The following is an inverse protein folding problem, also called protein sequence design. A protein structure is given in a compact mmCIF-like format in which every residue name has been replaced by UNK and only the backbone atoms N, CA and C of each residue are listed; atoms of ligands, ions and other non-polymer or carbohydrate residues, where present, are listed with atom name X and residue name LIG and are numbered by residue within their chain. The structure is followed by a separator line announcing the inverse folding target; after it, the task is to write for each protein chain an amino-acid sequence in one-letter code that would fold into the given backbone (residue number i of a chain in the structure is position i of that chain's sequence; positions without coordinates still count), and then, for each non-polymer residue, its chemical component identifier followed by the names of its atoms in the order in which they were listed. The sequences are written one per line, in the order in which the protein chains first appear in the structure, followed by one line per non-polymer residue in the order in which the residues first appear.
data_IF_340100790499
#
_entry.id   IF_340100790499
#
_cell.length_a   1.000
_cell.length_b   1.000
_cell.length_c   1.000
_cell.angle_alpha   90.00
_cell.angle_beta   90.00
_cell.angle_gamma   90.00
#
_symmetry.space_group_name_H-M   'P 1'
#
loop_
_entity.id
_entity.type
_entity.pdbx_description
1 polymer ?
#
# COMPACT_ATOMS: atom_id res chain seq x y z
N UNK A 1 -7.56 -1.38 18.97
CA UNK A 1 -6.97 -0.75 19.84
C UNK A 1 -6.37 0.87 19.54
N UNK A 2 -6.51 1.78 20.66
CA UNK A 2 -6.42 3.24 20.06
C UNK A 2 -5.26 3.42 20.59
N UNK A 3 -4.39 4.06 19.85
CA UNK A 3 -3.04 4.67 20.05
C UNK A 3 -3.13 6.20 20.33
N UNK A 4 -2.19 7.01 20.38
CA UNK A 4 -1.47 8.16 20.42
C UNK A 4 -2.30 9.21 19.07
N UNK A 5 -1.86 8.69 18.06
CA UNK A 5 -2.42 8.43 16.93
C UNK A 5 -3.16 7.36 16.25
N UNK A 6 -4.12 7.28 15.59
CA UNK A 6 -4.73 6.23 14.58
C UNK A 6 -5.42 4.71 15.45
N UNK A 7 -5.15 4.21 15.06
CA UNK A 7 -6.07 2.97 16.28
C UNK A 7 -4.94 1.06 15.33
N UNK A 8 -4.81 0.24 16.00
CA UNK A 8 -4.24 -1.08 15.66
C UNK A 8 -5.72 -1.83 15.58
N UNK A 9 -5.75 -2.71 14.84
CA UNK A 9 -6.46 -4.15 14.35
C UNK A 9 -5.64 -5.03 14.64
N UNK A 10 -5.96 -6.52 15.14
CA UNK A 10 -5.10 -7.34 14.93
C UNK A 10 -5.76 -8.32 14.27
N UNK A 11 -5.14 -9.56 13.66
CA UNK A 11 -5.86 -10.62 13.11
C UNK A 11 -4.62 -11.76 13.82
N UNK A 12 -5.88 -12.84 14.01
CA UNK A 12 -4.99 -14.13 14.71
C UNK A 12 -5.51 -15.22 13.87
N UNK A 13 -3.32 -15.64 13.70
CA UNK A 13 -3.14 -16.60 12.58
C UNK A 13 -3.03 -17.95 13.62
N UNK A 14 -3.49 -17.92 14.67
CA UNK A 14 -2.97 -18.84 15.81
C UNK A 14 -1.54 -18.72 16.42
N UNK A 15 -0.61 -19.36 15.80
CA UNK A 15 0.82 -18.75 16.44
C UNK A 15 1.15 -17.52 15.67
N UNK A 16 1.00 -17.09 14.70
CA UNK A 16 1.27 -15.59 14.52
C UNK A 16 0.06 -14.56 14.37
N UNK A 17 0.40 -13.45 14.46
CA UNK A 17 -0.54 -12.32 14.43
C UNK A 17 -0.12 -11.30 13.65
N UNK A 18 -1.07 -10.62 12.57
CA UNK A 18 -1.21 -9.81 12.00
C UNK A 18 -1.46 -8.24 12.27
N UNK A 19 -1.42 -7.34 12.48
CA UNK A 19 -1.07 -6.06 13.39
C UNK A 19 -1.56 -5.34 11.80
N UNK A 20 -2.59 -4.19 12.00
CA UNK A 20 -2.76 -3.44 11.10
C UNK A 20 -2.54 -2.53 11.36
N UNK A 21 -2.59 -1.13 11.16
CA UNK A 21 -2.25 0.33 12.14
C UNK A 21 -2.65 1.00 11.08
N UNK A 22 -3.93 1.72 11.21
CA UNK A 22 -4.42 2.66 10.32
C UNK A 22 -4.13 4.15 10.99
N UNK A 23 -3.56 4.99 10.67
CA UNK A 23 -2.37 5.94 10.98
C UNK A 23 -3.47 7.05 11.34
N UNK A 24 -4.89 7.09 10.99
CA UNK A 24 -5.72 8.06 10.93
C UNK A 24 -5.47 9.58 10.41
N UNK A 25 -4.07 9.79 9.86
CA UNK A 25 -4.03 10.89 8.83
C UNK A 25 -4.33 11.70 7.76
N UNK A 26 -4.29 12.79 7.43
CA UNK A 26 -4.73 13.14 6.16
C UNK A 26 -4.31 12.15 4.80
N UNK A 27 -3.42 11.27 4.92
CA UNK A 27 -3.45 10.54 3.76
C UNK A 27 -4.23 9.05 4.22
N UNK A 28 -4.17 8.88 5.11
CA UNK A 28 -5.53 7.84 5.43
C UNK A 28 -3.93 6.46 5.50
N UNK A 29 -2.35 6.54 5.94
CA UNK A 29 -1.81 5.28 5.31
C UNK A 29 -1.92 4.45 6.55
N UNK A 30 -1.76 2.94 6.02
CA UNK A 30 -1.90 1.66 6.90
C UNK A 30 -0.66 0.82 6.75
N UNK A 31 0.03 0.94 7.83
CA UNK A 31 1.10 -0.26 7.46
C UNK A 31 1.11 -1.49 8.52
N UNK A 32 1.93 -2.23 8.77
CA UNK A 32 1.66 -3.78 8.89
C UNK A 32 2.92 -4.47 10.12
N UNK A 33 2.82 -4.87 11.26
CA UNK A 33 3.21 -5.76 11.26
C UNK A 33 2.97 -7.27 11.52
N UNK A 34 3.96 -8.40 11.01
CA UNK A 34 3.44 -9.61 11.32
C UNK A 34 4.28 -10.43 12.05
N UNK A 35 3.72 -11.07 13.39
CA UNK A 35 4.66 -11.29 14.83
C UNK A 35 3.89 -12.88 14.44
N UNK A 36 5.49 -13.27 14.92
CA UNK A 36 6.10 -15.20 14.62
C UNK A 36 6.17 -15.07 15.90
N UNK A 37 6.35 -16.55 16.59
CA UNK A 37 6.70 -16.88 18.02
C UNK A 37 8.28 -16.02 18.46
N UNK A 38 9.24 -15.70 17.17
CA UNK A 38 10.08 -15.77 17.61
C UNK A 38 10.80 -14.24 16.56
N UNK A 39 9.91 -12.60 15.85
CA UNK A 39 10.02 -11.86 15.80
C UNK A 39 8.85 -11.34 15.63
N UNK A 40 9.12 -10.13 14.73
CA UNK A 40 8.23 -8.79 13.84
C UNK A 40 8.71 -8.43 12.93
N UNK A 41 7.80 -8.31 11.27
CA UNK A 41 8.47 -8.17 10.29
C UNK A 41 7.52 -7.08 9.80
N UNK A 42 7.95 -5.64 9.60
CA UNK A 42 7.36 -4.83 9.32
C UNK A 42 6.81 -4.53 8.02
N UNK A 43 5.65 -4.18 7.43
CA UNK A 43 5.70 -3.89 6.18
C UNK A 43 4.65 -2.55 6.37
N UNK A 44 5.62 -1.45 5.28
CA UNK A 44 5.72 -0.21 5.07
C UNK A 44 5.64 0.60 6.29
N UNK A 45 5.67 1.90 5.98
CA UNK A 45 5.45 3.13 7.33
C UNK A 45 4.44 4.10 6.99
N UNK A 46 4.26 5.21 7.86
CA UNK A 46 3.67 6.45 7.19
C UNK A 46 4.31 7.46 7.09
N UNK A 47 3.46 8.11 6.21
CA UNK A 47 4.26 9.59 5.82
C UNK A 47 4.44 10.89 7.33
N UNK A 48 3.68 10.64 7.96
CA UNK A 48 4.04 11.67 9.14
C UNK A 48 4.93 10.82 10.44
N UNK A 49 5.53 11.70 11.07
CA UNK A 49 6.84 11.51 12.22
C UNK A 49 5.65 11.04 13.17
N UNK A 50 4.47 11.75 13.57
CA UNK A 50 3.80 11.48 15.09
C UNK A 50 2.94 9.74 14.52
N UNK A 51 2.54 9.39 13.30
CA UNK A 51 2.27 8.06 13.11
C UNK A 51 3.49 6.78 13.09
N UNK A 52 4.42 7.58 12.63
CA UNK A 52 5.89 6.61 12.90
C UNK A 52 6.04 6.65 14.49
N UNK A 53 6.22 7.41 15.02
CA UNK A 53 6.02 7.23 16.50
C UNK A 53 5.64 6.57 17.34
N UNK A 54 4.15 6.54 17.11
CA UNK A 54 2.76 5.84 17.74
C UNK A 54 3.14 4.14 17.10
N UNK A 55 2.69 3.88 16.14
CA UNK A 55 3.44 2.49 15.41
C UNK A 55 4.71 2.01 16.00
N UNK A 56 5.78 2.87 16.46
CA UNK A 56 7.37 2.18 16.92
C UNK A 56 6.58 2.09 18.38
N UNK A 57 6.36 3.11 19.40
CA UNK A 57 5.83 2.81 20.32
C UNK A 57 4.81 1.16 21.00
N UNK A 58 4.11 1.16 19.85
CA UNK A 58 3.18 0.15 19.76
C UNK A 58 3.95 -0.98 19.47
N UNK A 59 4.88 -1.06 18.71
CA UNK A 59 5.26 -2.78 17.90
C UNK A 59 6.76 -2.67 19.37
N UNK A 60 6.90 -1.96 19.79
CA UNK A 60 7.93 -2.02 21.10
C UNK A 60 6.97 -3.21 22.27
N UNK A 61 6.22 -2.56 22.37
CA UNK A 61 5.05 -3.58 23.30
C UNK A 61 5.21 -4.83 23.11
N UNK A 62 4.88 -5.44 22.01
CA UNK A 62 5.51 -6.63 21.54
C UNK A 62 6.55 -7.29 21.97
N UNK A 63 7.48 -6.93 22.32
CA UNK A 63 8.99 -7.26 23.40
C UNK A 63 9.56 -8.20 22.35
N UNK A 64 9.35 -8.37 20.94
CA UNK A 64 9.79 -9.17 20.21
C UNK A 64 10.92 -8.47 19.21
N UNK A 65 12.15 -8.88 19.14
CA UNK A 65 13.26 -7.76 17.53
C UNK A 65 12.87 -7.74 16.49
N UNK A 66 12.50 -6.91 16.20
CA UNK A 66 12.28 -6.75 14.62
C UNK A 66 13.24 -7.31 13.82
N UNK A 67 12.44 -8.46 12.65
CA UNK A 67 13.52 -9.01 12.12
C UNK A 67 13.64 -8.78 10.93
N UNK A 68 13.07 -7.95 10.43
CA UNK A 68 12.93 -7.06 8.62
C UNK A 68 12.21 -6.16 8.78
N UNK A 69 12.10 -5.58 7.75
CA UNK A 69 10.97 -4.16 7.04
C UNK A 69 11.32 -4.96 5.73
N UNK A 70 9.81 -4.32 5.29
CA UNK A 70 9.79 -4.70 3.75
C UNK A 70 9.29 -3.15 3.33
N UNK A 71 9.73 -1.97 2.44
CA UNK A 71 9.49 -0.99 2.23
C UNK A 71 9.10 -1.12 0.87
N UNK A 72 7.94 -0.95 0.24
CA UNK A 72 7.79 -0.87 -1.18
C UNK A 72 7.16 0.68 -1.26
N UNK A 73 6.42 1.31 -0.86
CA UNK A 73 5.79 2.16 -1.62
C UNK A 73 5.84 4.07 0.03
N UNK A 74 5.65 3.35 1.18
CA UNK A 74 5.99 4.36 2.23
C UNK A 74 6.99 3.74 2.88
N UNK A 75 8.18 4.36 2.62
CA UNK A 75 9.77 4.09 3.19
C UNK A 75 10.00 5.03 4.50
N UNK A 76 9.56 6.51 4.34
CA UNK A 76 9.25 7.65 4.67
C UNK A 76 9.91 7.27 6.60
N UNK A 77 10.69 7.47 7.07
CA UNK A 77 11.17 7.99 8.68
C UNK A 77 11.14 6.17 9.08
N UNK A 78 11.16 5.37 8.54
CA UNK A 78 10.91 3.51 8.80
C UNK A 78 12.78 3.28 9.29
N UNK A 79 13.31 4.19 9.62
CA UNK A 79 14.78 3.54 10.11
C UNK A 79 14.49 3.92 11.70
N UNK A 80 13.76 4.50 12.21
CA UNK A 80 12.84 4.75 13.43
C UNK A 80 12.77 3.36 13.59
N UNK A 81 12.19 2.63 13.40
CA UNK A 81 11.82 1.23 14.03
C UNK A 81 12.47 0.15 13.84
N UNK A 82 14.22 0.25 13.27
CA UNK A 82 15.03 -0.27 13.39
C UNK A 82 16.78 -0.10 12.79
N UNK A 83 17.74 -0.04 12.91
CA UNK A 83 19.07 -0.04 12.18
C UNK A 83 19.81 -0.80 11.21
N UNK A 84 18.57 -1.56 10.95
CA UNK A 84 19.15 -2.46 9.70
C UNK A 84 17.97 -1.98 8.46
N UNK A 85 18.97 -1.71 7.61
CA UNK A 85 18.19 -1.47 6.09
C UNK A 85 17.26 -2.32 5.75
N UNK A 86 16.26 -1.57 5.10
CA UNK A 86 15.11 -2.42 4.76
C UNK A 86 14.71 -3.12 3.09
N UNK A 87 14.37 -3.87 3.00
CA UNK A 87 14.39 -4.69 1.47
C UNK A 87 13.38 -4.45 1.11
N UNK A 88 14.31 -3.72 -0.36
CA UNK A 88 13.12 -3.01 -1.09
C UNK A 88 13.81 -3.58 -2.62
N UNK A 89 13.30 -3.53 -3.71
CA UNK A 89 13.56 -3.62 -5.54
C UNK A 89 14.42 -2.47 -5.48
N UNK A 90 15.72 -2.62 -6.78
CA UNK A 90 15.77 -1.72 -7.23
C UNK A 90 14.98 -0.39 -7.54
N UNK A 91 13.45 -0.72 -8.27
CA UNK A 91 13.09 0.68 -8.74
C UNK A 91 12.46 1.26 -7.23
N UNK A 92 11.80 0.40 -6.39
CA UNK A 92 11.52 0.75 -5.07
C UNK A 92 12.23 1.94 -4.59
N UNK A 93 13.57 1.82 -4.80
CA UNK A 93 15.11 2.50 -3.93
C UNK A 93 15.17 3.91 -5.02
N UNK A 94 15.22 3.67 -6.87
CA UNK A 94 15.16 4.47 -7.55
C UNK A 94 14.15 6.01 -7.18
N UNK A 95 12.73 5.04 -6.95
CA UNK A 95 11.70 6.20 -6.54
C UNK A 95 11.60 6.72 -5.30
N UNK A 96 12.64 6.19 -4.56
CA UNK A 96 13.19 6.90 -3.23
C UNK A 96 13.66 7.85 -3.36
N UNK A 97 14.22 8.06 -4.52
CA UNK A 97 15.68 8.54 -4.45
C UNK A 97 15.52 9.77 -4.61
N UNK A 98 16.64 11.24 -5.06
CA UNK A 98 16.05 12.39 -5.51
C UNK A 98 15.98 12.11 -7.12
N UNK A 99 14.37 12.85 -7.53
CA UNK A 99 13.56 12.73 -9.05
C UNK A 99 12.84 11.43 -9.26
N UNK A 100 13.27 10.92 -8.28
CA UNK A 100 11.87 9.39 -8.04
C UNK A 100 10.84 10.14 -8.07
N UNK A 101 9.33 9.08 -8.32
CA UNK A 101 8.21 9.53 -7.79
C UNK A 101 7.92 9.54 -6.29
N UNK A 102 8.28 8.55 -5.77
CA UNK A 102 7.84 8.40 -4.51
C UNK A 102 8.61 9.87 -3.38
N UNK A 103 9.53 10.15 -3.76
CA UNK A 103 10.71 11.10 -3.74
C UNK A 103 9.94 12.59 -4.00
N UNK A 104 9.23 12.82 -5.41
CA UNK A 104 8.24 14.12 -5.20
C UNK A 104 7.02 14.14 -4.96
N UNK A 105 6.60 12.98 -4.28
CA UNK A 105 5.22 13.07 -3.11
C UNK A 105 5.30 13.31 -1.73
N UNK A 106 6.53 12.97 -1.13
CA UNK A 106 6.96 13.67 -0.19
C UNK A 106 7.62 14.84 0.17
N UNK A 107 8.27 15.01 -0.96
CA UNK A 107 8.40 16.35 -1.08
C UNK A 107 7.66 17.94 -1.25
N UNK A 108 5.96 17.23 -1.63
CA UNK A 108 5.24 18.05 -2.09
C UNK A 108 4.04 17.54 -0.86
N UNK A 109 4.41 16.43 0.16
CA UNK A 109 3.50 16.52 1.31
C UNK A 109 4.20 17.72 2.09
N UNK A 110 6.05 17.84 2.15
CA UNK A 110 6.35 18.74 2.97
C UNK A 110 6.19 19.70 2.71
N UNK A 111 5.43 20.22 1.45
CA UNK A 111 4.86 21.77 0.65
C UNK A 111 3.70 21.72 1.40
N UNK A 112 2.87 20.57 1.39
CA UNK A 112 1.30 21.03 2.13
C UNK A 112 1.60 20.61 3.72
N UNK A 113 1.96 20.04 4.34
CA UNK A 113 1.83 19.79 5.92
C UNK A 113 3.09 20.08 6.74
N UNK A 114 4.27 20.89 5.74
CA UNK A 114 5.41 20.77 6.51
C UNK A 114 6.21 19.80 7.38
N UNK A 115 6.74 20.51 8.51
CA UNK A 115 7.42 19.59 9.83
C UNK A 115 7.01 18.34 10.01
N UNK A 116 5.46 18.15 10.02
CA UNK A 116 5.17 17.01 10.08
C UNK A 116 5.14 15.60 9.78
N UNK A 117 5.46 15.88 8.47
CA UNK A 117 6.08 14.53 7.23
C UNK A 117 7.51 14.40 8.01
N UNK A 118 7.29 13.08 7.92
CA UNK A 118 8.90 12.13 8.18
C UNK A 118 9.19 12.08 6.29
N UNK A 119 10.66 13.15 6.66
CA UNK A 119 11.06 13.80 5.33
C UNK A 119 12.24 12.75 5.08
N UNK A 120 12.90 11.87 6.11
CA UNK A 120 13.65 10.97 5.96
C UNK A 120 13.62 9.45 5.22
N UNK A 121 14.14 9.46 3.96
CA UNK A 121 13.87 7.93 3.32
C UNK A 121 15.23 7.44 3.59
N UNK A 122 15.12 5.90 3.60
CA UNK A 122 16.20 5.27 3.87
C UNK A 122 17.98 4.99 2.96
N UNK A 123 18.49 5.28 3.61
CA UNK A 123 19.47 5.97 2.79
C UNK A 123 20.11 4.44 1.84
N UNK A 124 20.25 3.24 2.00
CA UNK A 124 20.67 2.10 1.75
C UNK A 124 19.19 1.11 1.88
N UNK A 125 19.44 -0.07 0.83
CA UNK A 125 18.50 -1.34 0.87
C UNK A 125 19.10 -2.95 0.87
N UNK A 126 18.66 -3.54 1.37
CA UNK A 126 19.01 -4.69 0.81
C UNK A 126 17.91 -5.33 -0.11
N UNK A 127 18.58 -5.08 -1.49
CA UNK A 127 18.20 -5.54 -2.89
C UNK A 127 17.55 -7.04 -2.65
N UNK A 128 16.09 -6.90 -3.23
CA UNK A 128 15.41 -8.18 -3.32
C UNK A 128 14.79 -7.98 -4.65
N UNK A 129 14.49 -9.04 -5.74
CA UNK A 129 14.02 -9.42 -6.96
C UNK A 129 12.50 -10.08 -6.77
N UNK A 130 11.51 -9.71 -8.05
CA UNK A 130 10.59 -10.10 -8.23
C UNK A 130 10.79 -12.04 -7.88
N UNK A 131 10.02 -12.34 -7.00
CA UNK A 131 9.76 -13.73 -6.74
C UNK A 131 11.24 -14.88 -5.67
N UNK A 132 11.93 -13.89 -5.46
CA UNK A 132 12.78 -14.06 -3.77
C UNK A 132 11.21 -14.25 -2.96
N UNK A 133 12.04 -14.99 -2.25
CA UNK A 133 11.50 -15.52 -0.83
C UNK A 133 12.57 -15.10 0.34
N UNK A 134 12.19 -14.08 1.07
CA UNK A 134 13.27 -13.65 2.23
C UNK A 134 11.93 -14.80 3.81
N UNK A 135 12.74 -15.17 4.38
CA UNK A 135 12.63 -15.96 5.28
C UNK A 135 12.71 -15.25 6.57
N UNK A 136 12.05 -14.67 6.85
CA UNK A 136 12.06 -13.61 8.28
C UNK A 136 11.60 -14.01 9.52
N UNK A 137 11.89 -14.36 10.75
CA UNK A 137 11.16 -14.47 11.94
C UNK A 137 10.43 -15.85 11.97
N UNK A 138 10.97 -16.64 10.84
CA UNK A 138 10.41 -17.73 10.49
C UNK A 138 9.57 -17.96 9.77
N UNK A 139 9.14 -16.82 8.87
CA UNK A 139 7.70 -16.96 8.26
C UNK A 139 8.70 -16.57 6.57
N UNK A 140 8.09 -16.84 5.63
CA UNK A 140 8.48 -16.94 4.44
C UNK A 140 7.72 -15.33 4.05
N UNK A 141 8.26 -14.69 3.45
CA UNK A 141 7.60 -13.40 2.41
C UNK A 141 8.16 -13.61 0.97
N UNK A 142 6.99 -13.75 0.09
CA UNK A 142 7.43 -13.45 -1.48
C UNK A 142 7.14 -12.30 -2.18
N UNK A 143 8.24 -12.14 -2.58
CA UNK A 143 8.05 -10.72 -3.40
C UNK A 143 7.79 -10.79 -4.38
N UNK A 144 6.66 -9.73 -4.55
CA UNK A 144 5.74 -10.45 -6.35
C UNK A 144 5.75 -8.72 -7.08
N UNK A 145 5.68 -8.59 -8.27
CA UNK A 145 4.97 -7.81 -9.16
C UNK A 145 4.10 -7.23 -8.85
N UNK A 146 4.26 -5.98 -8.47
CA UNK A 146 3.09 -4.91 -8.53
C UNK A 146 3.17 -3.97 -9.43
N UNK A 147 3.78 -3.74 -10.84
CA UNK A 147 4.08 -2.99 -11.55
C UNK A 147 5.39 -2.48 -11.69
N UNK A 148 5.46 -0.95 -12.38
CA UNK A 148 6.60 -0.28 -12.55
C UNK A 148 7.44 0.26 -11.01
N UNK A 149 6.37 0.84 -10.11
CA UNK A 149 7.12 1.69 -9.07
C UNK A 149 7.44 0.93 -7.97
N UNK A 150 7.10 -0.25 -7.45
CA UNK A 150 7.17 -1.23 -6.40
C UNK A 150 7.39 -2.46 -6.67
N UNK A 151 6.41 -2.92 -5.19
CA UNK A 151 6.46 -4.47 -5.49
C UNK A 151 5.28 -4.94 -3.97
N UNK A 152 4.88 -5.86 -4.41
CA UNK A 152 3.76 -6.47 -3.49
C UNK A 152 4.52 -7.66 -2.63
N UNK A 153 4.03 -8.40 -1.20
CA UNK A 153 4.39 -9.24 -0.42
C UNK A 153 3.12 -10.11 0.05
N UNK A 154 3.53 -11.40 -0.74
CA UNK A 154 2.93 -12.66 -0.06
C UNK A 154 3.13 -13.07 1.17
N UNK A 155 2.46 -14.03 2.03
CA UNK A 155 2.95 -14.41 3.11
C UNK A 155 1.84 -15.53 3.20
N UNK A 156 2.39 -16.58 2.62
CA UNK A 156 2.07 -17.80 2.42
C UNK A 156 1.26 -18.51 3.80
N UNK A 157 2.29 -18.42 4.77
CA UNK A 157 1.89 -18.93 5.90
C UNK A 157 0.67 -18.63 6.86
N UNK A 158 -0.15 -17.39 6.32
CA UNK A 158 -0.89 -16.10 6.74
C UNK A 158 -2.30 -16.56 5.85
N UNK A 159 -1.69 -17.29 4.67
CA UNK A 159 -2.47 -16.72 3.28
C UNK A 159 -3.09 -15.40 3.37
N UNK A 160 -1.95 -14.23 3.34
CA UNK A 160 -2.55 -12.73 2.79
C UNK A 160 -1.53 -12.62 1.91
N UNK A 161 -1.61 -11.39 1.20
CA UNK A 161 -1.28 -11.15 0.38
C UNK A 161 -1.17 -9.12 1.00
N UNK A 162 0.15 -8.35 0.45
CA UNK A 162 0.16 -6.65 0.51
C UNK A 162 0.01 -6.51 -0.57
N UNK A 163 -0.69 -5.36 -1.49
CA UNK A 163 -0.49 -4.84 -2.73
C UNK A 163 -0.59 -3.00 -2.64
N UNK A 164 -0.58 -2.12 -2.84
CA UNK A 164 -0.47 -1.06 -2.68
C UNK A 164 -1.90 -0.09 -2.39
N UNK A 165 -2.46 -0.58 -3.46
CA UNK A 165 -3.78 0.16 -4.03
C UNK A 165 -4.88 -1.11 -4.62
N UNK A 166 -5.46 -1.24 -2.91
CA UNK A 166 -7.32 -2.20 -3.57
C UNK A 166 -8.29 -1.26 -3.39
N UNK A 167 -8.96 -1.47 -2.14
CA UNK A 167 -9.70 -0.47 -1.75
C UNK A 167 -11.43 -0.59 -2.31
N UNK A 168 -12.13 -1.92 -1.46
CA UNK A 168 -13.18 -1.73 -2.28
C UNK A 168 -14.21 -0.62 -2.83
N UNK A 169 -14.20 0.12 -2.25
CA UNK A 169 -15.31 1.23 -2.51
C UNK A 169 -14.38 2.44 -2.72
N UNK A 170 -13.36 2.61 -3.22
CA UNK A 170 -11.92 3.75 -3.37
C UNK A 170 -11.64 3.80 -4.76
N UNK A 171 -11.58 4.55 -5.74
CA UNK A 171 -11.13 5.27 -6.54
C UNK A 171 -9.71 4.68 -6.93
N UNK A 172 -9.42 4.35 -7.87
CA UNK A 172 -7.60 4.17 -8.12
C UNK A 172 -7.28 4.88 -9.42
N UNK A 173 -5.85 4.94 -9.05
CA UNK A 173 -5.02 5.72 -10.02
C UNK A 173 -4.82 4.46 -11.26
N UNK A 174 -5.50 4.62 -12.19
CA UNK A 174 -5.44 3.87 -13.46
C UNK A 174 -4.98 4.56 -14.84
N UNK A 175 -3.69 4.41 -15.19
CA UNK A 175 -2.97 4.72 -16.40
C UNK A 175 -3.64 4.69 -17.96
N UNK A 176 -4.39 3.83 -18.22
CA UNK A 176 -4.75 2.80 -19.62
C UNK A 176 -5.65 2.02 -19.18
N UNK A 177 -6.49 1.60 -20.60
CA UNK A 177 -7.58 0.37 -20.27
C UNK A 177 -6.85 -1.21 -20.15
N UNK A 178 -5.76 -1.03 -21.08
CA UNK A 178 -5.41 -2.12 -20.22
C UNK A 178 -4.54 -2.44 -18.88
N UNK A 179 -3.99 -1.11 -18.31
CA UNK A 179 -3.62 -1.26 -16.96
C UNK A 179 -5.20 -1.74 -15.95
N UNK A 180 -6.07 -1.38 -16.58
CA UNK A 180 -7.67 -1.56 -15.91
C UNK A 180 -7.61 -3.28 -15.58
N UNK A 181 -7.37 -3.79 -17.14
CA UNK A 181 -7.98 -4.87 -17.13
C UNK A 181 -7.02 -6.30 -16.64
N UNK A 182 -5.57 -5.18 -16.62
CA UNK A 182 -4.28 -6.17 -16.41
C UNK A 182 -4.65 -6.32 -14.27
N UNK A 183 -4.78 -4.93 -13.85
CA UNK A 183 -5.39 -5.03 -12.68
C UNK A 183 -6.90 -5.85 -11.89
N UNK A 184 -8.15 -5.75 -12.93
CA UNK A 184 -8.82 -7.27 -12.58
C UNK A 184 -8.28 -8.64 -13.14
N UNK A 185 -7.72 -8.63 -14.13
CA UNK A 185 -7.48 -10.07 -14.43
C UNK A 185 -6.08 -10.34 -12.85
N UNK A 186 -5.83 -9.77 -12.28
CA UNK A 186 -4.46 -10.06 -11.09
C UNK A 186 -5.64 -10.48 -9.77
N UNK A 187 -6.33 -9.61 -9.80
CA UNK A 187 -7.51 -9.61 -8.89
C UNK A 187 -8.26 -10.91 -8.91
N UNK A 188 -8.64 -11.49 -10.08
CA UNK A 188 -9.60 -12.80 -10.25
C UNK A 188 -8.46 -14.19 -10.34
N UNK A 189 -7.41 -13.87 -10.03
CA UNK A 189 -6.07 -14.98 -9.89
C UNK A 189 -6.46 -15.11 -8.12
N UNK A 190 -6.97 -13.85 -7.61
CA UNK A 190 -6.93 -14.10 -5.70
C UNK A 190 -7.18 -14.78 -5.22
N UNK A 191 -6.99 -15.91 -4.03
CA UNK A 191 -7.45 -16.40 -3.08
C UNK A 191 -6.74 -16.43 -1.66
N UNK A 192 -7.08 -15.44 -1.40
CA UNK A 192 -6.27 -15.18 0.21
C UNK A 192 -7.26 -14.55 0.96
N UNK A 193 -6.99 -15.32 2.30
CA UNK A 193 -7.80 -15.02 3.64
C UNK A 193 -8.06 -12.99 3.44
N UNK A 194 -7.38 -12.45 3.34
CA UNK A 194 -7.20 -11.04 3.57
C UNK A 194 -6.18 -10.59 2.50
N UNK A 195 -6.32 -9.49 2.23
CA UNK A 195 -5.24 -8.33 1.11
C UNK A 195 -5.37 -7.51 1.82
N UNK A 196 -4.48 -7.01 1.92
CA UNK A 196 -3.49 -5.99 2.80
C UNK A 196 -3.44 -4.62 1.63
N UNK A 197 -3.11 -3.46 2.53
CA UNK A 197 -3.16 -2.16 1.49
C UNK A 197 -2.43 -0.75 2.05
N UNK A 198 -1.86 -0.19 1.49
CA UNK A 198 -1.36 0.83 1.91
C UNK A 198 -2.27 2.09 2.64
N UNK A 199 -3.81 1.85 1.87
CA UNK A 199 -4.68 3.30 2.69
C UNK A 199 -5.84 2.59 3.15
N UNK A 200 -6.21 1.24 3.10
CA UNK A 200 -6.99 0.72 3.43
C UNK A 200 -7.04 -0.47 4.42
N UNK A 201 -8.21 -0.31 5.35
CA UNK A 201 -7.74 -1.67 6.53
C UNK A 201 -7.71 -3.17 5.62
N UNK A 202 -7.31 -3.79 6.08
CA UNK A 202 -7.53 -5.32 5.25
C UNK A 202 -8.69 -6.31 5.17
N UNK A 203 -8.87 -6.16 3.60
CA UNK A 203 -10.25 -6.94 3.02
C UNK A 203 -10.34 -8.19 2.77
N UNK A 204 -11.15 -8.84 2.79
CA UNK A 204 -11.47 -10.03 2.30
C UNK A 204 -11.83 -10.33 0.83
N UNK A 205 -12.07 -11.62 0.50
CA UNK A 205 -12.29 -11.63 -1.11
C UNK A 205 -13.61 -11.12 -1.39
N UNK A 206 -14.90 -10.99 -0.81
CA UNK A 206 -15.99 -10.55 -0.77
C UNK A 206 -15.41 -8.79 -1.83
N UNK A 207 -14.68 -8.10 -1.07
CA UNK A 207 -14.18 -6.74 -1.50
C UNK A 207 -13.33 -6.81 -2.77
N UNK A 208 -12.68 -7.82 -2.91
CA UNK A 208 -11.50 -8.13 -4.44
C UNK A 208 -12.16 -8.20 -5.05
N UNK A 209 -14.00 -9.20 -5.13
CA UNK A 209 -15.17 -9.27 -5.93
C UNK A 209 -15.99 -8.30 -6.47
N UNK A 210 -15.75 -7.57 -5.31
CA UNK A 210 -16.39 -5.93 -5.75
C UNK A 210 -15.82 -5.28 -6.51
N UNK A 211 -14.39 -5.01 -5.99
CA UNK A 211 -13.03 -4.24 -6.97
C UNK A 211 -13.30 -4.76 -8.54
N UNK A 212 -12.94 -6.20 -8.31
CA UNK A 212 -12.88 -6.58 -10.05
C UNK A 212 -14.02 -6.25 -11.14
N UNK A 213 -15.38 -6.19 -9.82
CA UNK A 213 -16.72 -5.29 -11.01
C UNK A 213 -16.60 -4.09 -10.88
N UNK A 214 -15.82 -3.62 -10.02
CA UNK A 214 -15.67 -2.20 -10.36
C UNK A 214 -14.84 -1.72 -11.82
N UNK A 215 -13.38 -2.35 -11.65
CA UNK A 215 -12.81 -2.42 -12.59
C UNK A 215 -12.94 -3.21 -14.05
N UNK A 216 -14.24 -3.48 -14.31
CA UNK A 216 -14.67 -4.04 -15.01
C UNK A 216 -15.76 -2.88 -15.44
N UNK A 217 -16.63 -2.49 -14.86
CA UNK A 217 -17.12 -1.39 -15.09
C UNK A 217 -16.79 0.04 -15.71
N UNK A 218 -15.66 0.53 -14.40
CA UNK A 218 -14.48 1.26 -15.30
C UNK A 218 -13.99 1.50 -16.79
N UNK A 219 -13.31 -0.02 -17.01
CA UNK A 219 -13.01 -0.26 -17.95
C UNK A 219 -14.26 0.09 -19.43
N UNK A 220 -15.40 -0.63 -19.23
CA UNK A 220 -16.72 -0.60 -19.87
C UNK A 220 -17.37 1.54 -19.97
N UNK A 221 -16.83 2.27 -19.24
CA UNK A 221 -17.06 3.52 -18.88
C UNK A 221 -16.20 3.94 -19.85
N UNK A 222 -14.95 3.93 -19.38
CA UNK A 222 -13.74 4.70 -20.32
C UNK A 222 -13.84 4.38 -22.04
N UNK A 223 -14.32 3.21 -22.07
CA UNK A 223 -14.40 2.65 -23.91
C UNK A 223 -15.33 3.17 -24.40
N UNK A 224 -16.78 4.00 -23.83
CA UNK A 224 -17.61 4.78 -23.92
C UNK A 224 -17.66 6.10 -23.73
N UNK A 225 -17.18 6.64 -22.95
CA UNK A 225 -16.78 8.04 -22.71
C UNK A 225 -16.06 8.69 -23.96
N UNK A 226 -16.80 10.20 -24.10
CA UNK A 226 -16.50 11.20 -25.23
C UNK A 226 -14.94 12.40 -24.63
N UNK A 227 -15.05 11.91 -23.40
CA UNK A 227 -13.94 13.39 -22.72
C UNK A 227 -13.73 12.73 -21.19
N UNK A 228 -12.71 13.11 -20.56
CA UNK A 228 -12.41 13.10 -19.13
C UNK A 228 -13.60 13.61 -18.61
N UNK A 229 -14.25 14.64 -18.58
CA UNK A 229 -15.55 14.98 -18.40
C UNK A 229 -17.01 13.99 -18.02
N UNK A 230 -17.12 13.72 -19.26
CA UNK A 230 -17.77 12.97 -19.52
C UNK A 230 -17.61 11.23 -18.99
N UNK A 231 -16.30 10.66 -18.43
CA UNK A 231 -15.95 9.56 -17.89
C UNK A 231 -16.27 9.86 -16.44
N UNK A 232 -15.60 10.81 -15.87
CA UNK A 232 -15.76 11.22 -13.94
C UNK A 232 -17.53 11.60 -14.35
N UNK A 233 -18.20 11.86 -14.63
CA UNK A 233 -19.75 11.89 -15.06
C UNK A 233 -20.01 10.53 -14.91
N UNK A 234 -20.15 9.46 -15.69
CA UNK A 234 -20.56 8.54 -15.72
C UNK A 234 -20.16 7.45 -14.68
N UNK A 235 -18.77 7.71 -14.13
CA UNK A 235 -18.26 7.09 -12.69
C UNK A 235 -18.83 7.46 -12.02
N UNK A 236 -19.39 8.72 -10.92
CA UNK A 236 -20.61 9.05 -10.56
C UNK A 236 -21.81 8.29 -10.13
N UNK A 237 -22.72 8.36 -11.50
CA UNK A 237 -23.47 8.06 -11.81
C UNK A 237 -23.79 6.40 -11.30
N UNK A 238 -22.38 5.49 -11.29
CA UNK A 238 -22.80 4.47 -10.95
C UNK A 238 -21.72 4.55 -9.61
N UNK A 239 -20.62 4.92 -9.20
CA UNK A 239 -20.65 4.77 -7.67
C UNK A 239 -20.49 5.95 -7.15
N UNK A 240 -21.61 6.58 -6.53
CA UNK A 240 -21.70 7.72 -6.68
C UNK A 240 -21.01 7.91 -4.69
N UNK A 241 -20.99 6.90 -3.92
CA UNK A 241 -20.68 6.92 -2.59
C UNK A 241 -19.04 6.40 -2.43
N UNK A 242 -17.86 6.54 -3.74
CA UNK A 242 -16.88 6.17 -4.07
C UNK A 242 -15.58 7.15 -3.37
N UNK A 243 -14.82 6.96 -2.42
CA UNK A 243 -13.69 7.80 -2.13
C UNK A 243 -12.83 7.67 -3.36
N UNK A 244 -11.97 8.88 -3.44
CA UNK A 244 -10.63 9.23 -3.94
C UNK A 244 -11.11 9.58 -5.45
N UNK A 245 -11.93 10.62 -4.69
CA UNK A 245 -12.06 11.20 -6.28
C UNK A 245 -11.16 11.95 -6.77
N UNK A 246 -9.95 12.47 -6.16
CA UNK A 246 -8.52 12.78 -6.83
C UNK A 246 -8.04 11.68 -7.71
N UNK A 247 -8.08 10.35 -7.36
CA UNK A 247 -7.69 9.25 -7.95
C UNK A 247 -8.14 9.09 -9.25
N UNK A 248 -9.60 9.21 -9.25
CA UNK A 248 -10.58 9.76 -10.38
C UNK A 248 -10.15 10.68 -11.48
N UNK A 249 -10.26 11.86 -10.62
CA UNK A 249 -9.54 12.83 -11.25
C UNK A 249 -8.23 12.64 -12.40
N UNK A 250 -6.97 12.03 -11.78
CA UNK A 250 -5.53 11.41 -12.28
C UNK A 250 -6.22 10.54 -13.04
N UNK A 251 -6.99 9.45 -13.04
CA UNK A 251 -7.13 8.41 -14.10
C UNK A 251 -7.98 9.24 -15.19
N UNK A 252 -8.92 10.15 -15.15
CA UNK A 252 -9.49 10.83 -16.27
C UNK A 252 -8.15 11.33 -17.13
N UNK A 253 -7.69 11.80 -16.50
CA UNK A 253 -6.37 12.56 -16.98
C UNK A 253 -4.93 11.78 -17.78
N UNK A 254 -5.26 10.70 -17.68
CA UNK A 254 -4.61 9.65 -18.11
C UNK A 254 -5.25 9.21 -19.10
N UNK A 255 -6.34 9.06 -19.10
CA UNK A 255 -7.28 8.04 -20.03
C UNK A 255 -7.60 8.51 -21.36
N UNK A 256 -8.00 9.90 -20.80
CA UNK A 256 -8.01 11.08 -22.28
C UNK A 256 -7.43 12.21 -21.77
N UNK A 257 -5.86 12.14 -22.42
CA UNK A 257 -5.21 13.56 -21.98
C UNK A 257 -5.38 15.05 -22.91
N UNK A 258 -5.31 15.94 -22.68
CA UNK A 258 -5.56 17.03 -23.23
C UNK A 258 -4.61 17.04 -24.37
N UNK A 259 -5.33 17.37 -25.70
CA UNK A 259 -4.39 17.73 -27.08
C UNK A 259 -3.26 18.66 -26.90
#
# INVERSE_FOLDING_TARGET
MTLATGSVQVYDFGENRLHAYVSGDALGDVCYAVESPTGVVLLESTAFTAGNDAWKAYVDTLGKPVAGKLMAYHPNGSDAYSTEAPYATENAVANWAEGGSIRALTDGFIVTFGDTVAADHPAEAQLVQFGDTLTLAGLDFVVRNEGDDAYGVEIPALNVIYIHMMGSTTHNILTSIDHIRAFQSELEGFHYALVLTGHNVPEGMDAVQAKIAYLGKTAEIAENAASAADFIAKMHEVFPDYAGENYLEMTAGFLFPAE
#
